data_IF_762641006889
#
_entry.id   IF_762641006889
#
_cell.length_a   1.000
_cell.length_b   1.000
_cell.length_c   1.000
_cell.angle_alpha   90.00
_cell.angle_beta   90.00
_cell.angle_gamma   90.00
#
_symmetry.space_group_name_H-M   'P 1'
#
loop_
_entity.id
_entity.type
_entity.pdbx_description
1 polymer ?
#
# COMPACT_ATOMS: atom_id res chain seq x y z
N UNK A 1 -17.15 -17.29 -12.16
CA UNK A 1 -16.67 -15.78 -13.23
C UNK A 1 -16.42 -16.57 -14.17
N UNK A 2 -16.55 -16.29 -15.11
CA UNK A 2 -15.75 -16.70 -16.66
C UNK A 2 -14.36 -15.82 -16.83
N UNK A 3 -13.78 -16.33 -16.12
CA UNK A 3 -12.34 -16.15 -16.50
C UNK A 3 -11.75 -16.18 -18.24
N UNK A 4 -12.83 -16.44 -18.81
CA UNK A 4 -12.33 -16.98 -20.23
C UNK A 4 -12.25 -15.40 -21.38
N UNK A 5 -13.32 -14.92 -20.78
CA UNK A 5 -13.66 -13.98 -21.48
C UNK A 5 -13.05 -12.51 -21.44
N UNK A 6 -12.12 -12.59 -19.81
CA UNK A 6 -11.11 -11.67 -19.25
C UNK A 6 -9.84 -11.79 -20.51
N UNK A 7 -9.57 -12.59 -19.92
CA UNK A 7 -8.47 -13.51 -20.58
C UNK A 7 -8.01 -13.38 -21.86
N UNK A 8 -8.86 -13.67 -22.76
CA UNK A 8 -9.22 -13.04 -24.47
C UNK A 8 -8.85 -11.74 -24.45
N UNK A 9 -9.06 -11.01 -23.59
CA UNK A 9 -9.37 -9.57 -23.97
C UNK A 9 -7.77 -8.84 -23.48
N UNK A 10 -7.07 -9.58 -22.59
CA UNK A 10 -5.39 -9.29 -21.96
C UNK A 10 -5.16 -10.31 -23.11
N UNK A 11 -5.25 -11.52 -24.11
CA UNK A 11 -4.51 -12.16 -25.25
C UNK A 11 -4.30 -10.96 -26.28
N UNK A 12 -5.82 -10.32 -26.39
CA UNK A 12 -6.10 -9.22 -27.71
C UNK A 12 -4.92 -8.11 -27.12
N UNK A 13 -4.80 -7.88 -25.88
CA UNK A 13 -3.98 -6.78 -25.82
C UNK A 13 -2.47 -7.18 -25.70
N UNK A 14 -1.99 -8.19 -25.13
CA UNK A 14 -0.72 -8.82 -25.23
C UNK A 14 -0.28 -8.47 -26.93
N UNK A 15 -1.08 -8.64 -27.71
CA UNK A 15 -0.58 -8.78 -29.25
C UNK A 15 0.06 -7.66 -29.71
N UNK A 16 -1.27 -6.62 -29.19
CA UNK A 16 -1.32 -5.07 -29.37
C UNK A 16 0.47 -4.94 -29.33
N UNK A 17 0.71 -4.73 -27.88
CA UNK A 17 1.94 -4.48 -27.01
C UNK A 17 3.40 -4.94 -27.71
N UNK A 18 2.90 -6.32 -27.93
CA UNK A 18 4.15 -7.01 -29.09
C UNK A 18 4.51 -6.11 -30.52
N UNK A 19 2.91 -5.54 -31.23
CA UNK A 19 3.06 -4.63 -32.38
C UNK A 19 3.82 -3.15 -31.78
N UNK A 20 3.48 -3.20 -31.08
CA UNK A 20 3.84 -1.94 -30.30
C UNK A 20 5.25 -1.69 -29.89
N UNK A 21 6.25 -2.84 -29.38
CA UNK A 21 7.36 -2.86 -28.57
C UNK A 21 8.25 -3.22 -30.12
N UNK A 22 7.57 -3.51 -31.36
CA UNK A 22 8.44 -3.94 -32.25
C UNK A 22 8.90 -2.40 -33.34
N UNK A 23 7.97 -1.33 -33.40
CA UNK A 23 7.87 0.01 -33.37
C UNK A 23 9.58 0.56 -33.09
N UNK A 24 10.68 1.02 -33.85
CA UNK A 24 11.14 1.27 -33.09
C UNK A 24 11.28 2.94 -32.53
N UNK A 25 9.97 3.80 -32.82
CA UNK A 25 9.92 5.19 -32.57
C UNK A 25 9.42 5.08 -31.27
N UNK A 26 9.22 4.00 -30.62
CA UNK A 26 8.77 3.61 -29.15
C UNK A 26 10.14 4.24 -28.38
N UNK A 27 11.19 4.11 -28.80
CA UNK A 27 12.24 3.79 -27.94
C UNK A 27 13.01 4.89 -27.91
N UNK A 28 12.46 6.01 -28.51
CA UNK A 28 12.45 7.63 -28.22
C UNK A 28 11.63 8.68 -27.41
N UNK A 29 10.46 7.23 -26.58
CA UNK A 29 10.28 7.76 -25.48
C UNK A 29 10.43 6.99 -24.09
N UNK A 30 11.51 7.45 -23.28
CA UNK A 30 11.97 6.35 -22.81
C UNK A 30 10.64 5.71 -21.67
N UNK A 31 10.08 6.92 -21.08
CA UNK A 31 9.08 6.68 -20.16
C UNK A 31 7.86 6.16 -20.51
N UNK A 32 7.37 6.26 -21.68
CA UNK A 32 6.28 5.39 -22.14
C UNK A 32 6.86 3.87 -23.03
N UNK A 33 7.85 3.88 -23.62
CA UNK A 33 8.73 2.69 -23.31
C UNK A 33 8.92 1.50 -22.42
N UNK A 34 9.07 2.01 -21.20
CA UNK A 34 9.15 1.59 -19.76
C UNK A 34 7.70 0.99 -18.83
N UNK A 35 6.64 1.50 -19.54
CA UNK A 35 5.62 1.39 -18.68
C UNK A 35 4.55 0.44 -20.07
N UNK A 36 5.21 0.63 -21.65
CA UNK A 36 4.57 -0.35 -22.06
C UNK A 36 5.02 -2.16 -22.23
N UNK A 37 6.63 -2.14 -21.60
CA UNK A 37 7.19 -3.10 -21.18
C UNK A 37 6.91 -4.10 -20.25
N UNK A 38 6.50 -2.66 -18.71
CA UNK A 38 6.07 -3.46 -17.70
C UNK A 38 4.73 -3.65 -18.02
N UNK A 39 3.74 -3.29 -18.94
CA UNK A 39 2.58 -3.68 -19.33
C UNK A 39 2.75 -5.54 -19.46
N UNK A 40 3.27 -5.05 -20.77
CA UNK A 40 3.65 -6.34 -21.73
C UNK A 40 4.91 -7.69 -20.82
N UNK A 41 5.28 -7.24 -19.53
CA UNK A 41 5.65 -8.25 -18.79
C UNK A 41 4.55 -8.95 -18.12
N UNK A 42 3.73 -7.79 -17.43
CA UNK A 42 2.76 -8.28 -16.89
C UNK A 42 1.94 -9.25 -17.73
N UNK A 43 1.07 -8.96 -18.31
CA UNK A 43 0.61 -9.71 -19.16
C UNK A 43 1.42 -11.16 -19.64
N UNK A 44 2.45 -11.31 -20.11
CA UNK A 44 2.68 -12.34 -20.38
C UNK A 44 3.35 -13.52 -18.82
N UNK A 45 3.42 -12.71 -17.75
CA UNK A 45 3.49 -13.48 -16.26
C UNK A 45 1.78 -14.14 -16.25
N UNK A 46 0.57 -13.54 -16.56
CA UNK A 46 -0.60 -13.56 -16.11
C UNK A 46 -0.92 -14.70 -17.07
N UNK A 47 -0.91 -14.60 -18.25
CA UNK A 47 -0.81 -16.10 -19.60
C UNK A 47 -0.14 -17.07 -19.22
N UNK A 48 1.34 -17.16 -18.62
CA UNK A 48 1.91 -18.17 -18.51
C UNK A 48 0.82 -18.85 -17.53
N UNK A 49 0.49 -18.21 -16.17
CA UNK A 49 -0.31 -18.98 -14.79
C UNK A 49 -1.78 -19.35 -15.26
N UNK A 50 -2.37 -18.72 -16.45
CA UNK A 50 -3.37 -19.10 -17.02
C UNK A 50 -3.11 -20.77 -17.74
N UNK A 51 -2.18 -20.39 -18.31
CA UNK A 51 -1.96 -21.89 -18.90
C UNK A 51 -1.25 -23.17 -17.94
N UNK A 52 -0.56 -22.93 -16.72
CA UNK A 52 -0.60 -23.45 -15.73
C UNK A 52 -1.68 -23.93 -14.92
N UNK A 53 -2.54 -22.93 -14.82
CA UNK A 53 -3.95 -23.96 -14.49
C UNK A 53 -4.83 -24.14 -15.18
N UNK A 54 -5.02 -24.30 -16.33
CA UNK A 54 -5.84 -25.32 -17.51
C UNK A 54 -5.06 -26.34 -17.76
N UNK A 55 -3.69 -26.70 -17.52
CA UNK A 55 -2.71 -28.02 -17.34
C UNK A 55 -3.23 -28.73 -16.18
N UNK A 56 -2.63 -28.22 -14.86
CA UNK A 56 -3.46 -28.72 -13.56
C UNK A 56 -5.46 -28.97 -13.86
N UNK A 57 -5.87 -28.32 -14.09
CA UNK A 57 -7.41 -28.50 -14.00
C UNK A 57 -7.75 -30.01 -15.06
N UNK A 58 -7.11 -29.59 -16.30
CA UNK A 58 -6.72 -30.70 -17.19
C UNK A 58 -6.21 -32.53 -16.60
N UNK A 59 -5.06 -32.43 -15.58
CA UNK A 59 -4.61 -33.37 -15.06
C UNK A 59 -5.55 -33.71 -13.82
N UNK A 60 -6.65 -32.84 -13.24
CA UNK A 60 -7.58 -33.39 -12.30
C UNK A 60 -8.45 -33.93 -12.78
N UNK A 61 -9.40 -33.44 -13.96
CA UNK A 61 -9.96 -34.07 -14.52
C UNK A 61 -9.35 -35.38 -15.30
N UNK A 62 -8.54 -35.47 -15.99
CA UNK A 62 -8.00 -37.15 -16.12
C UNK A 62 -8.00 -37.70 -15.18
N UNK A 63 -7.58 -37.43 -14.00
CA UNK A 63 -6.97 -38.17 -12.69
C UNK A 63 -8.81 -38.87 -11.89
N UNK A 64 -10.07 -38.14 -12.19
CA UNK A 64 -10.87 -38.03 -11.97
C UNK A 64 -11.62 -38.99 -12.97
N UNK A 65 -11.16 -38.88 -13.89
CA UNK A 65 -11.52 -40.09 -15.08
C UNK A 65 -10.96 -41.52 -14.30
N UNK A 66 -9.05 -41.61 -14.51
CA UNK A 66 -8.86 -43.01 -13.94
C UNK A 66 -9.38 -43.23 -12.41
N UNK A 67 -9.61 -42.41 -11.40
CA UNK A 67 -10.41 -42.60 -10.49
C UNK A 67 -11.70 -44.01 -11.03
N UNK A 68 -12.51 -43.65 -11.73
CA UNK A 68 -13.62 -44.37 -12.12
C UNK A 68 -13.21 -46.14 -13.07
N UNK A 69 -11.54 -45.74 -13.15
CA UNK A 69 -11.64 -47.06 -13.86
C UNK A 69 -12.36 -48.48 -13.14
N UNK A 70 -12.05 -49.10 -14.10
CA UNK A 70 -12.42 -51.19 -13.58
C UNK A 70 -10.90 -51.59 -12.91
N UNK A 71 -9.89 -50.88 -13.17
CA UNK A 71 -8.46 -51.38 -12.64
C UNK A 71 -8.18 -50.52 -11.23
N UNK A 72 -8.68 -51.86 -9.97
CA UNK A 72 -8.47 -51.19 -9.02
C UNK A 72 -7.00 -50.86 -8.43
N UNK A 73 -6.04 -51.03 -8.91
CA UNK A 73 -4.57 -50.28 -8.65
C UNK A 73 -4.29 -48.91 -9.13
N UNK A 74 -5.19 -48.90 -10.44
CA UNK A 74 -5.05 -47.24 -10.85
C UNK A 74 -6.33 -46.09 -10.38
N UNK A 75 -7.19 -47.21 -9.92
CA UNK A 75 -7.85 -46.01 -9.21
C UNK A 75 -7.62 -45.80 -7.95
N UNK A 76 -7.46 -46.34 -7.13
CA UNK A 76 -6.66 -45.56 -5.86
C UNK A 76 -5.57 -44.95 -6.18
N UNK A 77 -4.32 -44.99 -7.12
CA UNK A 77 -3.24 -44.12 -7.20
C UNK A 77 -3.88 -43.00 -7.66
N UNK A 78 -5.31 -42.81 -8.40
CA UNK A 78 -5.63 -41.87 -8.82
C UNK A 78 -6.40 -40.60 -7.73
N UNK A 79 -7.13 -41.38 -6.58
CA UNK A 79 -8.03 -41.29 -5.88
C UNK A 79 -7.01 -39.77 -4.95
N UNK A 80 -5.50 -41.11 -4.46
CA UNK A 80 -4.86 -40.17 -3.83
C UNK A 80 -4.16 -39.59 -4.00
N UNK A 81 -3.97 -38.47 -5.53
CA UNK A 81 -3.38 -37.74 -6.03
C UNK A 81 -4.56 -36.95 -6.30
N UNK A 82 -5.80 -36.67 -6.37
CA UNK A 82 -6.80 -35.81 -6.82
C UNK A 82 -6.52 -34.92 -5.18
N UNK A 83 -6.21 -34.71 -3.80
CA UNK A 83 -7.08 -33.73 -3.44
C UNK A 83 -5.31 -32.88 -3.00
N UNK A 84 -4.33 -33.31 -3.56
CA UNK A 84 -3.70 -32.19 -3.62
C UNK A 84 -3.15 -31.40 -5.53
N UNK A 85 -4.05 -32.12 -6.03
CA UNK A 85 -4.47 -31.54 -6.88
C UNK A 85 -5.52 -30.50 -7.18
N UNK A 86 -6.67 -30.78 -6.30
CA UNK A 86 -7.67 -30.03 -6.07
C UNK A 86 -6.76 -28.68 -5.43
N UNK A 87 -6.24 -28.98 -4.29
CA UNK A 87 -5.39 -28.07 -3.95
C UNK A 87 -4.49 -26.62 -4.58
N UNK A 88 -3.39 -27.76 -5.90
CA UNK A 88 -3.06 -26.65 -6.44
C UNK A 88 -3.69 -26.07 -7.72
N UNK A 89 -4.85 -26.87 -8.24
CA UNK A 89 -5.76 -26.16 -9.18
C UNK A 89 -6.39 -24.96 -7.82
N UNK A 90 -6.82 -24.55 -6.70
CA UNK A 90 -7.15 -23.88 -5.81
C UNK A 90 -6.19 -22.40 -6.04
N UNK A 91 -4.83 -23.18 -5.77
CA UNK A 91 -3.13 -21.96 -5.28
C UNK A 91 -3.39 -20.85 -6.94
N UNK A 92 -3.68 -21.76 -7.81
CA UNK A 92 -3.70 -21.71 -9.14
C UNK A 92 -4.62 -20.24 -9.41
N UNK A 93 -6.00 -20.84 -9.18
CA UNK A 93 -7.07 -20.14 -9.46
C UNK A 93 -6.69 -18.44 -9.24
N UNK A 94 -5.91 -18.74 -7.46
CA UNK A 94 -5.87 -17.60 -6.88
C UNK A 94 -5.14 -16.53 -7.38
N UNK A 95 -3.81 -16.97 -8.31
CA UNK A 95 -3.09 -16.35 -8.13
C UNK A 95 -3.25 -15.77 -9.39
N UNK A 96 -4.01 -16.48 -10.54
CA UNK A 96 -4.67 -16.02 -11.56
C UNK A 96 -5.02 -14.70 -11.44
N UNK A 97 -6.07 -14.61 -10.44
CA UNK A 97 -7.25 -13.51 -10.16
C UNK A 97 -6.54 -12.90 -9.40
N UNK A 98 -5.24 -12.69 -8.67
CA UNK A 98 -4.51 -12.11 -8.51
C UNK A 98 -3.93 -11.17 -9.30
N UNK A 99 -3.42 -11.62 -10.55
CA UNK A 99 -2.86 -11.31 -11.64
C UNK A 99 -3.12 -10.41 -12.88
N UNK A 100 -4.88 -11.02 -12.36
CA UNK A 100 -6.27 -10.11 -13.36
C UNK A 100 -6.65 -8.48 -13.04
N UNK A 101 -5.85 -8.36 -11.71
CA UNK A 101 -6.46 -7.53 -11.31
C UNK A 101 -5.07 -5.98 -11.98
N UNK A 102 -5.87 -4.61 -11.88
CA UNK A 102 -4.39 -3.76 -12.56
C UNK A 102 -3.35 -3.43 -11.34
N UNK A 103 -2.11 -3.70 -11.76
CA UNK A 103 -1.34 -3.45 -10.42
C UNK A 103 -1.45 -1.79 -10.11
N UNK A 104 -1.80 -2.45 -8.86
CA UNK A 104 -1.29 -1.05 -7.59
C UNK A 104 0.48 -0.83 -7.60
N UNK A 105 0.80 0.49 -7.92
CA UNK A 105 1.77 0.36 -7.54
C UNK A 105 2.54 -0.04 -5.95
N UNK A 106 1.46 1.03 -5.06
CA UNK A 106 1.59 0.58 -3.59
C UNK A 106 1.92 -1.15 -3.14
N UNK A 107 0.79 -1.61 -3.97
CA UNK A 107 1.11 -3.03 -3.08
C UNK A 107 2.30 -3.99 -2.45
N UNK A 108 3.34 -3.66 -3.62
CA UNK A 108 4.96 -3.62 -3.27
C UNK A 108 5.61 -3.27 -2.23
N UNK A 109 5.12 -1.81 -2.25
CA UNK A 109 5.91 -1.01 -0.94
C UNK A 109 5.94 -1.43 0.49
N UNK A 110 6.44 -0.78 1.65
CA UNK A 110 6.80 -1.16 2.80
C UNK A 110 5.34 -0.26 3.30
N UNK A 111 5.35 -0.73 4.19
CA UNK A 111 3.90 -0.24 5.44
C UNK A 111 4.49 0.86 6.63
N UNK A 112 4.08 1.89 6.57
CA UNK A 112 3.75 2.46 7.82
C UNK A 112 2.84 2.44 8.30
N UNK A 113 2.50 1.50 9.58
CA UNK A 113 1.77 1.07 10.69
C UNK A 113 1.14 2.40 11.47
N UNK A 114 0.07 3.07 11.83
CA UNK A 114 -0.17 3.92 12.89
C UNK A 114 -0.95 3.70 13.67
N UNK A 115 -0.59 3.40 15.16
CA UNK A 115 -2.16 2.96 16.21
C UNK A 115 -2.16 4.15 17.04
N UNK A 116 -3.30 4.70 17.10
CA UNK A 116 -3.64 5.58 18.43
C UNK A 116 -4.70 5.16 19.06
N UNK A 117 -5.22 5.49 20.29
CA UNK A 117 -5.69 5.44 21.34
C UNK A 117 -7.04 5.93 20.91
N UNK A 118 -8.04 5.64 21.14
CA UNK A 118 -9.78 5.97 20.56
C UNK A 118 -10.10 6.37 21.64
N UNK A 119 -11.63 5.91 21.80
CA UNK A 119 -12.82 5.97 22.91
C UNK A 119 -12.41 4.80 23.27
N UNK A 120 -12.13 5.79 25.05
CA UNK A 120 -12.16 4.45 26.32
C UNK A 120 -11.36 4.99 26.99
N UNK A 121 -10.22 6.36 27.16
CA UNK A 121 -9.19 6.54 27.92
C UNK A 121 -8.20 5.85 27.80
N UNK A 122 -7.93 5.49 29.24
CA UNK A 122 -6.76 4.32 29.81
C UNK A 122 -6.69 3.21 28.98
N UNK A 123 -8.10 2.67 29.09
CA UNK A 123 -8.23 1.06 28.43
C UNK A 123 -8.28 1.07 26.83
N UNK A 124 -8.93 2.18 26.26
CA UNK A 124 -8.52 2.12 24.76
C UNK A 124 -6.77 2.38 24.42
N UNK A 125 -5.46 3.18 25.32
CA UNK A 125 -4.09 3.49 25.53
C UNK A 125 -3.25 1.66 25.55
N UNK A 126 -4.20 1.19 26.79
CA UNK A 126 -3.83 -0.95 26.70
C UNK A 126 -4.33 -1.14 25.45
N UNK A 127 -5.35 -1.29 24.79
CA UNK A 127 -5.64 -2.10 24.00
C UNK A 127 -5.24 -1.23 22.26
N UNK A 128 -4.54 0.07 22.42
CA UNK A 128 -3.93 0.22 21.21
C UNK A 128 -2.15 -0.46 21.61
N UNK A 129 -1.76 -0.96 22.58
CA UNK A 129 -0.31 -1.53 23.20
C UNK A 129 -0.88 -2.78 22.68
N UNK A 130 -1.75 -3.55 22.70
CA UNK A 130 -2.46 -5.06 22.46
C UNK A 130 -2.30 -5.10 20.87
N UNK A 131 -2.42 -3.92 20.23
CA UNK A 131 -2.53 -4.12 19.07
C UNK A 131 -1.19 -3.85 18.45
N UNK A 132 -0.52 -2.98 18.94
CA UNK A 132 0.13 -3.12 18.53
C UNK A 132 1.66 -4.24 18.86
N UNK A 133 1.64 -4.85 19.91
CA UNK A 133 2.18 -6.04 19.78
C UNK A 133 1.79 -7.43 19.01
N UNK A 134 0.62 -7.13 18.76
CA UNK A 134 0.07 -8.35 17.71
C UNK A 134 0.37 -7.99 16.70
N UNK A 135 0.83 -6.61 16.10
CA UNK A 135 1.08 -6.17 14.73
C UNK A 135 2.76 -6.93 14.52
N UNK A 136 3.30 -7.05 15.45
CA UNK A 136 4.37 -6.92 15.95
C UNK A 136 4.79 -8.73 15.56
N UNK A 137 4.14 -9.24 16.52
CA UNK A 137 4.13 -10.53 15.90
C UNK A 137 4.21 -11.04 15.24
N UNK A 138 2.96 -10.70 14.63
CA UNK A 138 2.57 -10.90 13.16
C UNK A 138 3.59 -10.98 11.95
N UNK A 139 4.38 -9.85 12.31
CA UNK A 139 5.29 -9.02 11.37
C UNK A 139 6.48 -10.49 11.60
N UNK A 140 6.83 -11.01 12.78
CA UNK A 140 7.88 -11.64 12.85
C UNK A 140 7.68 -13.16 12.03
N UNK A 141 5.83 -13.59 12.79
CA UNK A 141 5.50 -14.86 12.09
C UNK A 141 5.54 -14.69 10.50
N UNK A 142 5.52 -13.75 9.86
CA UNK A 142 5.58 -13.41 8.85
C UNK A 142 6.91 -13.15 7.97
N UNK A 143 7.85 -13.60 8.84
CA UNK A 143 9.17 -13.42 8.58
C UNK A 143 9.51 -11.34 7.75
N UNK A 144 8.54 -11.05 7.97
CA UNK A 144 8.42 -8.81 8.06
C UNK A 144 9.72 -8.52 9.03
N UNK A 145 10.04 -7.28 8.56
CA UNK A 145 11.09 -6.54 9.71
C UNK A 145 10.39 -5.51 9.80
N UNK A 146 9.94 -5.11 11.61
CA UNK A 146 9.61 -4.14 12.40
C UNK A 146 10.59 -2.79 12.57
N UNK A 147 10.29 -1.56 12.57
CA UNK A 147 11.21 -0.59 12.81
C UNK A 147 10.66 0.63 13.29
N UNK A 148 10.75 0.69 14.71
CA UNK A 148 9.62 1.42 15.47
C UNK A 148 10.25 2.94 15.17
N UNK A 149 9.60 3.95 14.70
CA UNK A 149 9.24 5.33 14.52
C UNK A 149 9.10 6.38 15.37
N UNK A 150 7.92 6.42 15.81
CA UNK A 150 7.71 7.13 17.28
C UNK A 150 6.93 6.56 18.28
N UNK A 151 6.67 6.53 19.22
CA UNK A 151 5.69 6.13 20.13
C UNK A 151 5.20 7.23 21.78
N UNK A 152 3.96 6.90 21.92
CA UNK A 152 3.90 7.50 22.75
C UNK A 152 3.28 7.33 24.30
N UNK A 153 3.90 7.21 25.03
CA UNK A 153 3.29 5.84 26.60
C UNK A 153 2.13 6.34 26.84
N UNK A 154 1.40 5.79 27.64
CA UNK A 154 0.06 6.31 28.57
C UNK A 154 0.93 6.02 29.57
N UNK A 155 0.40 6.95 31.31
CA UNK A 155 0.47 6.96 32.32
C UNK A 155 0.09 5.18 32.72
N UNK A 156 -0.43 4.45 32.77
CA UNK A 156 -0.77 3.44 32.87
C UNK A 156 -0.62 1.85 31.87
N UNK A 157 0.80 2.11 31.37
CA UNK A 157 1.66 1.28 30.61
C UNK A 157 0.58 0.66 29.14
N UNK A 158 -0.09 1.98 28.78
CA UNK A 158 -0.76 1.71 27.54
C UNK A 158 -0.10 2.56 26.56
N UNK A 159 0.12 2.53 25.33
CA UNK A 159 0.13 3.82 24.28
C UNK A 159 -0.56 4.79 23.84
N UNK A 160 -0.78 5.74 23.75
CA UNK A 160 -1.85 6.96 23.10
C UNK A 160 -1.61 6.68 21.93
N UNK A 161 -0.11 6.96 20.94
CA UNK A 161 0.08 6.32 19.54
C UNK A 161 1.52 5.98 19.76
N UNK A 162 0.99 5.18 18.59
CA UNK A 162 2.66 4.39 18.12
C UNK A 162 2.55 4.02 16.49
N UNK A 163 3.83 4.47 15.92
CA UNK A 163 4.22 4.61 14.36
C UNK A 163 5.49 3.72 14.40
N UNK A 164 5.15 2.17 13.40
CA UNK A 164 5.90 1.98 13.08
C UNK A 164 6.25 1.56 11.35
N UNK A 165 7.38 1.25 11.02
CA UNK A 165 7.37 0.98 9.71
C UNK A 165 7.64 -1.20 9.60
N UNK A 166 6.66 -1.60 8.84
CA UNK A 166 6.91 -2.92 8.13
C UNK A 166 7.62 -3.10 6.93
N UNK A 167 8.89 -3.77 6.66
CA UNK A 167 9.49 -3.91 5.73
C UNK A 167 9.56 -5.29 5.11
N UNK A 168 9.19 -5.49 3.74
CA UNK A 168 9.22 -7.06 3.30
C UNK A 168 8.69 -6.90 2.15
N UNK A 169 8.53 -8.20 1.57
CA UNK A 169 7.50 -8.58 0.18
C UNK A 169 5.84 -8.57 0.29
N UNK A 170 5.53 -7.77 -0.38
CA UNK A 170 4.17 -7.16 -0.46
C UNK A 170 3.59 -6.42 0.75
N UNK A 171 3.98 -6.14 1.66
CA UNK A 171 3.80 -5.71 3.05
C UNK A 171 2.33 -4.70 3.15
N UNK A 172 2.38 -3.52 2.26
CA UNK A 172 1.38 -2.98 2.28
C UNK A 172 0.20 -3.71 1.71
N UNK A 173 0.35 -4.58 0.40
CA UNK A 173 -0.81 -5.58 -0.24
C UNK A 173 -1.55 -6.79 1.22
N UNK A 174 -0.71 -6.61 2.38
CA UNK A 174 -0.74 -7.37 3.30
C UNK A 174 -1.83 -6.78 4.32
N UNK A 175 -1.09 -5.78 4.90
CA UNK A 175 -1.86 -5.08 5.83
C UNK A 175 -3.01 -4.03 5.35
N UNK A 176 -2.88 -3.55 4.29
CA UNK A 176 -3.98 -2.41 4.11
C UNK A 176 -5.23 -2.66 4.52
N UNK A 177 -5.93 -3.39 4.69
CA UNK A 177 -7.03 -4.38 5.22
C UNK A 177 -7.39 -3.44 6.70
N UNK A 178 -6.40 -3.70 7.01
CA UNK A 178 -5.85 -3.49 8.55
C UNK A 178 -6.42 -2.16 9.50
N UNK A 179 -6.72 -1.07 8.00
CA UNK A 179 -6.78 0.50 8.45
C UNK A 179 -8.16 0.47 8.77
N UNK A 180 -8.78 1.06 9.76
CA UNK A 180 -10.13 1.38 9.99
C UNK A 180 -9.91 1.65 11.57
N UNK A 181 -11.03 1.41 12.64
CA UNK A 181 -11.21 1.77 13.74
C UNK A 181 -11.52 -0.24 14.32
N UNK A 182 -10.41 -0.13 15.20
CA UNK A 182 -10.90 -1.17 16.35
C UNK A 182 -11.29 -1.46 17.32
N UNK A 183 -12.37 -2.07 17.42
CA UNK A 183 -13.45 -2.60 18.84
C UNK A 183 -13.12 -3.46 19.80
N UNK A 184 -12.87 -3.14 20.96
CA UNK A 184 -12.70 -3.78 22.44
C UNK A 184 -13.67 -4.29 23.28
N UNK A 185 -14.09 -5.05 23.49
CA UNK A 185 -15.35 -5.09 24.86
C UNK A 185 -13.77 -6.25 25.86
N UNK A 186 -13.74 -5.79 27.01
CA UNK A 186 -13.18 -6.69 28.24
C UNK A 186 -13.45 -5.74 29.16
N UNK A 187 -13.36 -6.63 30.42
CA UNK A 187 -13.44 -5.83 31.71
C UNK A 187 -11.72 -5.03 31.88
N UNK A 188 -11.96 -3.95 32.09
CA UNK A 188 -10.37 -3.75 32.08
C UNK A 188 -9.74 -3.65 33.26
N UNK A 189 -8.39 -3.88 33.12
CA UNK A 189 -7.64 -4.06 34.56
C UNK A 189 -7.75 -3.10 35.67
N UNK A 190 -8.43 -2.15 35.45
CA UNK A 190 -8.82 -0.82 36.14
C UNK A 190 -10.29 -1.35 36.59
N UNK A 191 -10.57 -1.87 35.90
CA UNK A 191 -12.60 -1.74 36.71
C UNK A 191 -12.64 -2.65 37.84
N UNK A 192 -13.11 -2.42 38.84
CA UNK A 192 -13.10 -3.06 40.16
C UNK A 192 -14.98 -3.35 40.32
N UNK A 193 -15.49 -3.53 39.64
CA UNK A 193 -16.84 -4.18 39.30
C UNK A 193 -16.85 -5.09 38.58
N UNK A 194 -16.08 -5.55 37.87
CA UNK A 194 -16.50 -6.72 37.15
C UNK A 194 -17.32 -5.77 35.55
N UNK A 195 -17.27 -4.84 35.15
CA UNK A 195 -18.07 -4.00 34.41
C UNK A 195 -17.17 -4.53 32.91
N UNK A 196 -18.06 -4.78 31.90
CA UNK A 196 -17.54 -5.31 30.16
C UNK A 196 -17.50 -3.61 30.00
N UNK A 197 -16.62 -3.26 29.64
CA UNK A 197 -16.02 -1.73 28.69
C UNK A 197 -16.03 -2.02 27.22
N UNK A 198 -16.43 -1.29 26.75
CA UNK A 198 -16.16 -1.08 24.96
C UNK A 198 -14.92 0.07 24.52
N UNK A 199 -14.04 -0.38 24.19
CA UNK A 199 -13.16 0.93 23.79
C UNK A 199 -13.02 0.79 21.98
N UNK A 200 -12.06 1.49 21.78
CA UNK A 200 -12.05 1.95 20.69
C UNK A 200 -10.37 1.93 20.33
N UNK A 201 -9.84 1.75 19.33
CA UNK A 201 -8.35 1.96 18.96
C UNK A 201 -8.34 2.61 17.19
N UNK A 202 -7.84 3.14 16.89
CA UNK A 202 -7.71 3.21 15.52
C UNK A 202 -6.36 2.98 14.60
N UNK A 203 -6.19 2.08 13.33
CA UNK A 203 -5.32 2.14 12.84
C UNK A 203 -5.15 2.16 11.27
N UNK A 204 -4.03 3.55 10.99
CA UNK A 204 -4.08 3.75 9.80
C UNK A 204 -2.70 3.04 8.89
N UNK A 205 -2.69 2.50 7.75
CA UNK A 205 -1.94 1.64 7.06
C UNK A 205 -1.49 1.97 6.04
N UNK A 206 -0.30 2.97 5.32
CA UNK A 206 0.10 3.60 5.03
C UNK A 206 0.92 3.45 4.12
N UNK A 207 1.16 3.42 2.57
CA UNK A 207 2.73 2.72 2.13
C UNK A 207 3.36 3.66 2.10
N UNK A 208 5.07 3.38 2.28
CA UNK A 208 5.89 4.40 3.00
C UNK A 208 6.14 5.22 1.16
N UNK A 209 6.32 6.69 1.53
CA UNK A 209 6.75 7.19 0.66
C UNK A 209 7.96 7.17 -0.19
N UNK A 210 7.98 7.09 -1.37
CA UNK A 210 9.55 7.40 -1.86
C UNK A 210 10.44 8.53 -1.60
N UNK A 211 11.51 8.61 -1.29
CA UNK A 211 12.06 9.76 -1.79
C UNK A 211 11.98 10.68 -2.46
N UNK A 212 11.40 12.12 -2.29
CA UNK A 212 11.47 13.24 -3.07
C UNK A 212 12.57 14.18 -3.53
N UNK A 213 13.32 13.60 -4.87
CA UNK A 213 14.31 14.35 -5.22
C UNK A 213 13.64 15.68 -5.94
N UNK A 214 14.27 16.71 -5.69
CA UNK A 214 13.67 17.31 -6.58
C UNK A 214 14.92 18.22 -7.71
N UNK A 215 14.75 17.83 -8.88
CA UNK A 215 15.30 18.04 -10.21
C UNK A 215 14.96 19.23 -11.00
N UNK A 216 16.22 20.28 -11.07
CA UNK A 216 15.78 21.45 -11.67
C UNK A 216 16.50 21.60 -13.45
N UNK A 217 15.61 20.82 -14.01
CA UNK A 217 15.64 21.15 -15.62
C UNK A 217 15.96 22.11 -15.80
N UNK A 218 17.06 22.56 -16.74
CA UNK A 218 17.61 23.94 -17.19
C UNK A 218 16.32 24.08 -18.21
N UNK A 219 15.27 23.67 -19.03
CA UNK A 219 14.20 24.48 -19.50
C UNK A 219 12.84 24.42 -18.51
N UNK A 220 12.68 24.22 -17.45
CA UNK A 220 12.02 24.70 -16.52
C UNK A 220 12.36 25.98 -16.18
N UNK A 221 13.61 26.66 -15.96
CA UNK A 221 13.47 27.46 -15.36
C UNK A 221 13.73 28.95 -16.27
N UNK A 222 13.24 30.21 -16.03
CA UNK A 222 13.29 31.52 -16.57
C UNK A 222 14.28 32.26 -15.61
N UNK A 223 15.55 32.92 -16.44
CA UNK A 223 16.64 33.36 -15.55
C UNK A 223 16.72 34.76 -15.87
N UNK A 224 16.46 35.35 -15.34
CA UNK A 224 16.56 37.09 -15.78
C UNK A 224 17.71 37.89 -14.67
N UNK A 225 18.23 38.67 -15.32
CA UNK A 225 19.27 39.73 -14.82
C UNK A 225 18.79 40.90 -14.68
N UNK A 226 19.42 41.78 -13.49
CA UNK A 226 19.22 43.11 -13.47
C UNK A 226 19.88 44.25 -12.38
N UNK A 227 19.83 45.06 -11.89
CA UNK A 227 20.71 45.87 -11.56
C UNK A 227 20.25 45.76 -9.95
N UNK A 228 21.28 45.73 -9.22
CA UNK A 228 20.76 45.21 -7.59
C UNK A 228 20.00 46.78 -7.32
N UNK A 229 19.04 46.65 -6.69
CA UNK A 229 18.26 47.80 -5.76
C UNK A 229 18.65 47.62 -4.52
N UNK A 230 18.63 49.09 -3.75
CA UNK A 230 19.27 49.44 -2.84
C UNK A 230 20.51 50.55 -2.34
N UNK A 231 20.62 51.30 -1.73
CA UNK A 231 21.91 52.01 -1.07
C UNK A 231 23.15 51.47 -1.43
N UNK A 232 23.83 51.82 -2.31
CA UNK A 232 25.53 50.80 -2.91
C UNK A 232 26.06 52.24 -3.45
N UNK A 233 27.34 51.75 -3.57
CA UNK A 233 27.94 52.41 -4.66
C UNK A 233 28.04 52.13 -5.77
N UNK A 234 29.28 52.84 -6.97
CA UNK A 234 29.21 52.57 -8.40
C UNK A 234 28.53 51.13 -8.75
N UNK A 235 29.45 49.92 -8.00
CA UNK A 235 28.72 48.78 -8.51
C UNK A 235 27.68 48.22 -8.37
N UNK A 236 26.90 48.82 -7.68
CA UNK A 236 25.41 48.63 -7.22
C UNK A 236 24.59 49.29 -8.32
N UNK A 237 24.98 50.09 -8.89
CA UNK A 237 24.08 51.20 -9.95
C UNK A 237 24.31 50.75 -11.40
N UNK A 238 25.88 50.17 -11.68
CA UNK A 238 26.11 49.73 -13.32
C UNK A 238 26.56 48.53 -13.38
N UNK A 239 26.24 47.73 -12.59
CA UNK A 239 26.32 46.31 -12.72
C UNK A 239 25.07 45.50 -12.66
N UNK A 240 25.11 44.37 -13.60
CA UNK A 240 23.41 43.79 -13.67
C UNK A 240 24.01 42.41 -12.63
N UNK A 241 23.86 42.71 -11.53
CA UNK A 241 24.35 41.48 -10.19
C UNK A 241 23.62 40.65 -9.81
N UNK A 242 22.16 41.42 -9.70
CA UNK A 242 21.05 40.57 -9.54
C UNK A 242 20.67 39.63 -10.27
N UNK A 243 20.17 38.40 -9.64
CA UNK A 243 19.39 37.50 -10.39
C UNK A 243 18.08 37.21 -10.17
N UNK A 244 17.05 36.76 -11.02
CA UNK A 244 15.80 36.69 -11.22
C UNK A 244 15.56 35.11 -11.26
N UNK A 245 14.97 34.27 -10.76
CA UNK A 245 15.01 32.52 -11.30
C UNK A 245 13.42 32.74 -11.04
N UNK A 246 12.75 32.30 -12.57
CA UNK A 246 11.03 31.87 -12.33
C UNK A 246 11.12 30.36 -12.48
N UNK A 247 10.38 29.37 -11.65
CA UNK A 247 10.39 28.62 -11.94
C UNK A 247 8.99 27.56 -12.93
N UNK A 248 9.07 28.14 -14.34
CA UNK A 248 7.78 27.94 -15.07
C UNK A 248 7.15 26.85 -15.03
N UNK A 249 6.78 26.05 -14.37
CA UNK A 249 5.76 25.00 -13.90
C UNK A 249 4.69 25.42 -12.93
N UNK A 250 5.71 26.16 -11.84
CA UNK A 250 4.63 26.35 -10.52
C UNK A 250 5.00 27.58 -10.51
N UNK A 251 4.94 28.64 -11.19
CA UNK A 251 5.29 29.89 -11.38
C UNK A 251 6.05 30.81 -10.25
N UNK A 252 6.87 29.70 -9.10
CA UNK A 252 8.49 30.46 -8.45
C UNK A 252 8.38 31.16 -8.66
N UNK A 253 9.29 32.48 -7.95
CA UNK A 253 10.46 33.47 -8.27
C UNK A 253 10.94 33.56 -6.98
N UNK A 254 12.02 33.53 -7.52
CA UNK A 254 13.50 33.88 -6.58
C UNK A 254 14.37 35.40 -6.66
N UNK A 255 14.57 35.87 -6.52
CA UNK A 255 15.45 36.91 -6.28
C UNK A 255 16.36 36.66 -5.35
N UNK A 256 17.65 36.99 -6.20
CA UNK A 256 18.69 37.05 -4.89
C UNK A 256 19.81 38.59 -5.27
N UNK A 257 20.07 39.64 -4.65
CA UNK A 257 21.07 40.60 -5.17
C UNK A 257 22.33 40.57 -3.90
N UNK A 258 22.22 39.63 -3.47
CA UNK A 258 22.88 39.50 -2.17
C UNK A 258 24.68 39.80 -2.11
N UNK A 259 24.90 39.00 -3.17
CA UNK A 259 25.87 39.53 -3.72
C UNK A 259 26.67 40.35 -4.65
N UNK A 260 27.94 40.74 -4.81
CA UNK A 260 28.37 41.44 -5.96
C UNK A 260 28.54 41.11 -7.37
N UNK A 261 28.89 39.19 -7.46
CA UNK A 261 28.78 38.41 -8.31
C UNK A 261 27.45 37.83 -8.41
N UNK A 262 27.20 38.33 -10.33
CA UNK A 262 25.74 37.41 -10.60
C UNK A 262 26.08 36.31 -10.41
N UNK A 263 27.33 35.29 -11.04
CA UNK A 263 27.12 33.57 -10.98
C UNK A 263 27.17 33.53 -9.84
N UNK A 264 27.96 34.03 -8.60
CA UNK A 264 26.88 33.48 -6.95
C UNK A 264 25.86 33.42 -6.76
N UNK A 265 25.36 34.91 -6.98
CA UNK A 265 23.75 35.15 -6.88
C UNK A 265 22.84 34.42 -8.06
N UNK A 266 23.24 33.38 -8.25
CA UNK A 266 22.47 32.47 -9.59
C UNK A 266 22.28 31.34 -8.73
N UNK A 267 23.98 30.59 -8.71
CA UNK A 267 24.27 29.77 -7.56
C UNK A 267 23.06 29.39 -6.69
N UNK A 268 23.04 31.36 -5.99
CA UNK A 268 22.07 31.14 -4.40
C UNK A 268 20.77 30.74 -4.72
N UNK A 269 20.36 31.78 -5.37
CA UNK A 269 18.97 31.94 -6.06
C UNK A 269 18.68 30.00 -6.63
N UNK A 270 19.13 29.54 -7.39
CA UNK A 270 19.11 28.31 -7.23
C UNK A 270 18.81 27.35 -6.41
N UNK A 271 19.77 27.40 -5.63
CA UNK A 271 19.76 26.88 -4.20
C UNK A 271 18.45 27.45 -3.27
N UNK A 272 18.03 28.30 -3.20
CA UNK A 272 16.87 28.75 -2.63
C UNK A 272 15.70 28.46 -3.20
N UNK A 273 15.68 28.06 -4.50
CA UNK A 273 14.66 27.70 -5.38
C UNK A 273 14.15 25.93 -4.66
N UNK A 274 15.47 25.31 -5.17
CA UNK A 274 15.12 23.81 -4.93
C UNK A 274 14.70 24.04 -3.79
N UNK A 275 15.23 24.24 -2.41
CA UNK A 275 14.44 23.81 -0.62
C UNK A 275 13.69 24.64 -0.83
N UNK A 276 13.07 25.22 -1.38
CA UNK A 276 11.26 26.16 -1.71
C UNK A 276 10.42 25.18 -2.16
N UNK A 277 11.16 24.20 -3.61
CA UNK A 277 10.07 23.47 -4.07
C UNK A 277 10.29 22.03 -3.41
N UNK A 278 11.21 22.03 -2.97
CA UNK A 278 11.28 20.80 -2.09
C UNK A 278 10.01 20.77 -0.73
N UNK A 279 10.27 22.08 -0.29
CA UNK A 279 9.09 22.42 0.98
C UNK A 279 7.87 21.96 0.53
N UNK A 280 7.65 22.43 -0.85
CA UNK A 280 6.53 22.45 -1.11
C UNK A 280 6.00 21.20 -1.83
N UNK A 281 6.70 20.42 -2.13
CA UNK A 281 6.47 19.19 -2.48
C UNK A 281 6.01 18.15 -1.04
N UNK A 282 7.13 18.70 -0.15
CA UNK A 282 7.07 17.69 1.42
C UNK A 282 5.79 18.17 1.85
N UNK A 283 5.27 19.39 1.68
CA UNK A 283 3.83 19.83 1.60
C UNK A 283 2.35 19.24 1.38
N UNK A 284 3.00 18.88 0.27
CA UNK A 284 1.77 18.25 -1.09
C UNK A 284 1.61 16.60 -0.56
N UNK A 285 2.73 16.41 -0.32
CA UNK A 285 2.80 14.65 -0.11
C UNK A 285 2.26 14.50 1.61
N UNK A 286 2.74 15.63 2.40
CA UNK A 286 2.22 15.45 3.69
C UNK A 286 0.59 15.58 3.96
N UNK A 287 -0.24 16.75 3.28
CA UNK A 287 -1.31 16.72 3.11
C UNK A 287 -2.15 15.85 2.68
N UNK A 288 -1.55 15.16 1.15
CA UNK A 288 -1.75 13.78 0.78
C UNK A 288 -2.22 12.69 1.90
N UNK A 289 -1.12 12.41 2.27
CA UNK A 289 -1.09 11.45 3.75
C UNK A 289 -1.98 11.85 4.62
N UNK A 290 -2.23 13.20 5.07
CA UNK A 290 -2.88 13.61 5.92
C UNK A 290 -4.63 13.22 5.86
N UNK A 291 -4.86 13.21 4.67
CA UNK A 291 -6.31 13.39 3.92
C UNK A 291 -6.32 11.48 3.57
N UNK A 292 -5.69 10.72 3.26
CA UNK A 292 -5.45 9.27 3.14
C UNK A 292 -5.68 8.84 4.25
N UNK A 293 -4.97 9.44 5.22
CA UNK A 293 -5.23 8.78 6.67
C UNK A 293 -6.41 9.05 7.45
N UNK A 294 -7.16 10.09 7.08
CA UNK A 294 -8.44 10.98 7.60
C UNK A 294 -9.09 9.78 7.04
N UNK A 295 -9.43 9.65 5.82
CA UNK A 295 -10.20 8.46 5.06
C UNK A 295 -10.22 7.40 5.77
N UNK A 296 -8.95 6.79 5.80
CA UNK A 296 -9.27 5.75 6.76
C UNK A 296 -9.97 5.04 8.01
N UNK A 297 -9.67 6.45 9.16
CA UNK A 297 -9.92 6.14 10.43
C UNK A 297 -11.08 6.76 10.42
N UNK A 298 -11.92 7.64 10.06
CA UNK A 298 -13.04 8.54 9.96
C UNK A 298 -12.83 9.45 11.27
N UNK A 299 -14.06 9.23 12.43
CA UNK A 299 -14.12 10.12 13.66
C UNK A 299 -13.34 9.08 14.62
N UNK A 300 -13.24 8.09 14.23
CA UNK A 300 -12.70 6.88 15.41
C UNK A 300 -13.49 6.50 16.33
N UNK A 301 -15.49 6.65 15.74
CA UNK A 301 -16.35 6.50 16.58
C UNK A 301 -16.35 4.90 16.99
N UNK A 302 -17.21 4.21 18.32
CA UNK A 302 -17.50 2.91 18.53
C UNK A 302 -18.42 2.56 17.25
N UNK A 303 -19.05 3.92 16.38
CA UNK A 303 -19.98 3.39 15.40
C UNK A 303 -19.73 2.77 13.96
N UNK A 304 -18.38 3.13 13.97
CA UNK A 304 -17.52 3.44 12.49
C UNK A 304 -16.34 2.38 12.44
N UNK A 305 -16.56 0.79 13.58
CA UNK A 305 -15.78 0.00 13.86
C UNK A 305 -15.62 -1.49 12.34
N UNK A 306 -14.29 -1.40 12.02
CA UNK A 306 -14.17 -2.25 11.04
C UNK A 306 -13.99 -4.03 11.68
N UNK A 307 -13.70 -3.89 13.35
CA UNK A 307 -13.19 -5.49 13.76
C UNK A 307 -14.03 -5.29 15.15
N UNK A 308 -14.04 -6.08 15.79
CA UNK A 308 -14.50 -6.38 16.89
C UNK A 308 -13.87 -7.49 18.07
N UNK A 309 -13.04 -6.90 19.13
CA UNK A 309 -12.66 -8.08 19.57
C UNK A 309 -13.20 -8.49 21.36
N UNK A 310 -13.81 -9.17 21.03
CA UNK A 310 -14.98 -9.75 22.32
C UNK A 310 -13.96 -10.98 23.51
N UNK A 311 -13.17 -10.44 24.52
CA UNK A 311 -12.59 -10.98 24.98
C UNK A 311 -13.35 -11.97 26.24
N UNK A 312 -14.48 -11.46 26.53
CA UNK A 312 -15.65 -12.87 27.24
C UNK A 312 -16.26 -13.70 26.69
N UNK A 313 -15.96 -14.00 25.05
CA UNK A 313 -16.40 -14.65 24.62
C UNK A 313 -15.30 -15.22 23.64
N UNK A 314 -13.77 -15.05 23.80
CA UNK A 314 -13.01 -15.40 22.74
C UNK A 314 -12.97 -15.50 21.45
N UNK A 315 -13.73 -13.95 21.42
CA UNK A 315 -14.17 -14.32 19.69
C UNK A 315 -13.75 -12.57 19.16
N UNK A 316 -13.47 -12.91 17.98
CA UNK A 316 -13.02 -11.61 17.02
C UNK A 316 -14.01 -11.34 15.53
N UNK A 317 -14.21 -10.70 15.32
CA UNK A 317 -15.45 -10.55 14.08
C UNK A 317 -15.22 -9.39 13.28
N UNK A 318 -14.73 -9.63 11.91
CA UNK A 318 -14.69 -8.50 10.86
C UNK A 318 -16.04 -8.30 10.59
N UNK A 319 -16.59 -7.02 10.71
CA UNK A 319 -17.88 -6.83 9.63
C UNK A 319 -17.87 -6.35 8.97
N UNK A 320 -16.62 -6.36 7.61
CA UNK A 320 -17.27 -6.20 6.63
C UNK A 320 -17.50 -7.28 5.58
N UNK A 321 -16.59 -8.36 5.75
CA UNK A 321 -17.02 -9.57 5.22
C UNK A 321 -17.66 -10.68 6.55
N UNK A 322 -18.23 -9.95 7.61
CA UNK A 322 -18.92 -10.84 8.48
C UNK A 322 -18.18 -12.21 8.67
N UNK A 323 -17.26 -12.35 8.86
CA UNK A 323 -16.34 -13.26 9.33
C UNK A 323 -15.63 -13.18 10.63
N UNK A 324 -16.47 -14.43 11.75
CA UNK A 324 -15.88 -14.66 12.75
C UNK A 324 -15.23 -15.53 13.65
N UNK A 325 -14.41 -15.54 13.97
CA UNK A 325 -13.53 -16.41 14.71
C UNK A 325 -13.50 -16.98 16.23
N UNK A 326 -13.13 -17.64 16.73
CA UNK A 326 -13.41 -18.35 18.06
C UNK A 326 -11.98 -18.25 18.56
N UNK A 327 -10.91 -18.33 18.54
CA UNK A 327 -9.77 -17.96 19.09
C UNK A 327 -9.24 -16.38 19.14
N UNK A 328 -9.78 -15.30 19.81
CA UNK A 328 -9.26 -14.62 20.01
C UNK A 328 -7.57 -14.49 20.69
N UNK A 329 -7.38 -15.32 21.47
CA UNK A 329 -5.93 -14.94 22.32
C UNK A 329 -5.19 -15.60 20.85
N UNK A 330 -5.24 -16.69 19.86
CA UNK A 330 -4.44 -16.99 19.47
C UNK A 330 -4.19 -15.64 17.92
N UNK A 331 -5.20 -14.62 18.19
CA UNK A 331 -5.12 -13.42 17.05
C UNK A 331 -4.77 -12.82 17.74
N UNK A 332 -4.76 -12.23 19.40
CA UNK A 332 -3.66 -11.36 19.76
C UNK A 332 -2.37 -11.67 19.72
N UNK A 333 -1.76 -13.31 19.41
CA UNK A 333 -0.37 -13.52 19.28
C UNK A 333 0.07 -13.17 17.91
N UNK A 334 -1.04 -12.58 17.07
CA UNK A 334 -0.31 -12.49 15.26
C UNK A 334 -0.74 -12.93 14.69
N UNK A 335 -1.38 -14.42 14.54
CA UNK A 335 -2.36 -15.47 14.06
C UNK A 335 -3.41 -14.57 13.13
N UNK A 336 -2.92 -13.54 12.45
CA UNK A 336 -4.13 -12.89 11.73
C UNK A 336 -4.10 -13.33 9.94
N UNK A 337 -3.56 -15.05 9.68
CA UNK A 337 -3.21 -15.18 8.49
C UNK A 337 -5.01 -15.42 8.31
N UNK A 338 -6.06 -15.91 8.49
CA UNK A 338 -7.20 -16.25 8.07
C UNK A 338 -8.09 -14.95 7.74
N UNK A 339 -7.67 -13.58 8.76
CA UNK A 339 -8.27 -12.53 8.50
C UNK A 339 -8.34 -12.28 7.42
N UNK A 340 -6.96 -11.61 7.03
CA UNK A 340 -5.93 -11.07 5.84
C UNK A 340 -6.31 -11.88 4.61
N UNK A 341 -6.30 -13.19 4.42
CA UNK A 341 -7.04 -13.92 3.28
C UNK A 341 -8.36 -14.04 2.99
N UNK A 342 -9.10 -13.43 4.11
CA UNK A 342 -10.82 -13.37 3.57
C UNK A 342 -10.79 -12.36 3.73
N UNK A 343 -10.40 -10.84 4.09
CA UNK A 343 -10.40 -9.66 3.25
C UNK A 343 -9.88 -9.37 2.23
N UNK A 344 -8.68 -10.10 1.77
CA UNK A 344 -7.36 -10.25 0.15
C UNK A 344 -8.85 -10.56 -0.53
N UNK A 345 -9.52 -11.95 -0.70
CA UNK A 345 -10.26 -12.61 -1.30
C UNK A 345 -11.46 -11.94 -1.54
N UNK A 346 -11.73 -11.46 -0.45
CA UNK A 346 -13.73 -10.21 -0.80
C UNK A 346 -13.23 -9.03 -1.46
N UNK A 347 -12.16 -8.36 -1.06
CA UNK A 347 -11.39 -7.53 -2.12
C UNK A 347 -11.05 -7.72 -3.48
N UNK A 348 -10.53 -8.52 -3.76
CA UNK A 348 -10.04 -9.16 -5.08
C UNK A 348 -11.46 -9.46 -5.76
N UNK A 349 -12.54 -9.85 -5.44
CA UNK A 349 -13.56 -10.37 -5.24
C UNK A 349 -14.74 -8.87 -6.22
N UNK A 350 -14.68 -8.00 -5.00
CA UNK A 350 -15.27 -6.60 -5.78
C UNK A 350 -14.58 -6.20 -7.14
N UNK A 351 -13.10 -5.93 -6.86
CA UNK A 351 -12.32 -5.67 -8.07
C UNK A 351 -12.53 -6.28 -9.02
N UNK A 352 -12.30 -7.96 -9.53
CA UNK A 352 -13.28 -8.15 -10.38
C UNK A 352 -14.24 -8.38 -10.78
N UNK A 353 -15.41 -7.39 -9.78
CA UNK A 353 -16.86 -7.19 -10.54
C UNK A 353 -16.63 -5.83 -11.16
N UNK A 354 -15.86 -4.96 -10.56
CA UNK A 354 -15.58 -3.61 -11.02
C UNK A 354 -14.85 -3.69 -12.49
N UNK A 355 -13.83 -4.33 -12.60
CA UNK A 355 -13.42 -4.75 -13.97
C UNK A 355 -13.52 -5.75 -14.86
N UNK A 356 -15.04 -6.18 -14.78
CA UNK A 356 -16.15 -7.10 -15.76
C UNK A 356 -16.89 -6.03 -16.43
N UNK A 357 -17.44 -5.06 -15.56
CA UNK A 357 -18.40 -3.77 -16.18
C UNK A 357 -18.26 -3.15 -17.11
N UNK A 358 -17.88 -3.51 -18.59
CA UNK A 358 -17.70 -2.54 -19.38
C UNK A 358 -17.71 -1.13 -19.80
N UNK A 359 -17.09 0.03 -19.55
CA UNK A 359 -17.51 1.46 -19.79
C UNK A 359 -18.20 1.82 -20.51
#
# INVERSE_FOLDING_TARGET
MDFNSLIELKRKRFEQLESEIADPALFSNHQRASEIMREHANIKQLLARWGELEAARKQLDDNRELAMSRDVEIAAMADDEIPDLEKRVADLERDVQIALLPPDENEERDAIVEIRAGTGGNEAAIFAADLYRMYHRYAESAGLKTEDLESSPSELGGLKEAMFRVSGESVFRKLRYESGVHRVQRVPATEAQGRIHTSTATVAVLPEAEDVDVELKPEDLRIEVSRAGGPGGQGVNTTDSAVQVLHIPTGMIVRCQDGRSQIKNKERALSILRARLLERRQREEAEKYSAQRRGQIGTGGREEKIRTYNFPQNRVTDHRIGLTLYNLDRVMEGDLGELINGLQAADMAERLKESAVPA
#
